data_IF_408258846897
#
_entry.id   IF_408258846897
#
_cell.length_a   1.000
_cell.length_b   1.000
_cell.length_c   1.000
_cell.angle_alpha   90.00
_cell.angle_beta   90.00
_cell.angle_gamma   90.00
#
_symmetry.space_group_name_H-M   'P 1'
#
loop_
_entity.id
_entity.type
_entity.pdbx_description
1 polymer ?
#
# COMPACT_ATOMS: atom_id res chain seq x y z
N UNK A 1 19.68 -1.62 -19.79
CA UNK A 1 19.00 -3.46 -20.24
C UNK A 1 18.44 -3.18 -21.35
N UNK A 2 18.94 -3.39 -22.35
CA UNK A 2 19.00 -4.75 -23.68
C UNK A 2 18.25 -5.93 -23.12
N UNK A 3 16.97 -6.15 -23.64
CA UNK A 3 16.54 -7.64 -23.22
C UNK A 3 16.97 -8.52 -24.37
N UNK A 4 17.66 -9.46 -23.06
CA UNK A 4 18.23 -10.49 -24.19
C UNK A 4 17.06 -11.33 -24.80
N UNK A 5 17.13 -12.15 -25.67
CA UNK A 5 16.16 -12.80 -26.81
C UNK A 5 15.64 -14.05 -25.36
N UNK A 6 16.87 -14.49 -24.66
CA UNK A 6 16.63 -15.55 -23.63
C UNK A 6 16.10 -14.60 -22.35
N UNK A 7 16.13 -13.50 -21.73
CA UNK A 7 15.24 -12.99 -21.16
C UNK A 7 13.26 -12.80 -21.65
N UNK A 8 13.14 -12.46 -22.43
CA UNK A 8 11.98 -12.32 -23.21
C UNK A 8 11.55 -14.00 -23.47
N UNK A 9 12.18 -15.26 -24.26
CA UNK A 9 11.62 -16.27 -23.94
C UNK A 9 11.63 -16.53 -22.25
N UNK A 10 12.55 -16.38 -21.26
CA UNK A 10 12.31 -16.57 -19.94
C UNK A 10 10.90 -16.19 -18.96
N UNK A 11 11.11 -14.95 -19.68
CA UNK A 11 9.47 -14.20 -18.77
C UNK A 11 8.33 -14.87 -19.60
N UNK A 12 8.02 -15.27 -21.06
CA UNK A 12 7.01 -15.93 -21.66
C UNK A 12 7.12 -17.52 -21.22
N UNK A 13 8.63 -18.18 -21.00
CA UNK A 13 7.98 -19.69 -20.44
C UNK A 13 7.87 -19.81 -19.04
N UNK A 14 8.12 -18.95 -18.18
CA UNK A 14 7.84 -18.61 -16.77
C UNK A 14 6.11 -18.18 -16.43
N UNK A 15 5.33 -17.29 -17.47
CA UNK A 15 3.99 -16.81 -17.36
C UNK A 15 3.10 -18.10 -17.03
N UNK A 16 2.66 -18.45 -16.59
CA UNK A 16 2.17 -19.71 -15.65
C UNK A 16 1.51 -20.30 -16.88
N UNK A 17 0.85 -21.56 -16.82
CA UNK A 17 0.45 -22.43 -17.88
C UNK A 17 -1.23 -21.69 -17.86
N UNK A 18 -1.78 -21.15 -16.76
CA UNK A 18 -2.76 -20.53 -16.30
C UNK A 18 -3.33 -19.58 -17.86
N UNK A 19 -1.73 -18.70 -17.95
CA UNK A 19 -1.96 -17.25 -18.89
C UNK A 19 -2.04 -17.68 -19.89
N UNK A 20 -1.61 -18.93 -20.77
CA UNK A 20 -1.43 -19.84 -22.17
C UNK A 20 -2.98 -19.74 -22.29
N UNK A 21 -3.67 -19.94 -21.26
CA UNK A 21 -5.51 -19.95 -21.42
C UNK A 21 -6.20 -18.92 -21.78
N UNK A 22 -5.48 -17.54 -20.92
CA UNK A 22 -6.02 -16.52 -21.13
C UNK A 22 -5.60 -15.65 -22.42
N UNK A 23 -4.20 -16.21 -22.88
CA UNK A 23 -3.70 -15.19 -24.23
C UNK A 23 -2.87 -16.96 -25.09
N UNK A 24 -4.48 -17.22 -25.89
CA UNK A 24 -3.70 -18.37 -26.82
C UNK A 24 -2.65 -18.14 -27.60
N UNK A 25 -2.73 -17.09 -27.92
CA UNK A 25 -1.72 -16.46 -29.14
C UNK A 25 -0.30 -16.72 -28.78
N UNK A 26 -0.02 -16.86 -27.44
CA UNK A 26 1.36 -16.88 -26.61
C UNK A 26 2.24 -17.93 -27.16
N UNK A 27 1.76 -19.31 -27.31
CA UNK A 27 2.43 -20.17 -27.27
C UNK A 27 2.51 -20.37 -29.32
N UNK A 28 1.90 -20.00 -30.06
CA UNK A 28 2.09 -20.11 -31.54
C UNK A 28 3.56 -18.69 -31.61
N UNK A 29 3.00 -17.64 -31.24
CA UNK A 29 4.01 -16.88 -31.29
C UNK A 29 5.64 -16.97 -30.79
N UNK A 30 5.62 -18.10 -29.78
CA UNK A 30 6.87 -18.32 -28.95
C UNK A 30 7.19 -19.12 -29.95
N UNK A 31 6.76 -19.80 -30.45
CA UNK A 31 7.35 -20.75 -31.49
C UNK A 31 7.59 -20.15 -32.96
N UNK A 32 6.46 -19.02 -33.23
CA UNK A 32 7.46 -17.97 -34.49
C UNK A 32 8.46 -17.47 -33.93
N UNK A 33 8.78 -17.09 -33.18
CA UNK A 33 9.67 -16.03 -32.57
C UNK A 33 11.42 -16.86 -32.60
N UNK A 34 11.39 -18.60 -32.44
CA UNK A 34 12.64 -19.05 -32.43
C UNK A 34 13.38 -19.27 -34.03
N UNK A 35 11.61 -19.52 -34.89
CA UNK A 35 12.55 -19.42 -36.44
C UNK A 35 12.73 -17.88 -36.94
N UNK A 36 13.08 -16.98 -35.86
CA UNK A 36 13.60 -15.33 -36.79
C UNK A 36 15.33 -15.42 -36.82
N UNK A 37 15.77 -14.85 -37.40
CA UNK A 37 16.94 -14.49 -37.19
C UNK A 37 17.15 -13.09 -36.46
N UNK A 38 18.79 -12.87 -35.63
CA UNK A 38 18.98 -12.58 -35.09
C UNK A 38 18.00 -11.02 -35.08
N UNK A 39 18.67 -10.26 -36.57
CA UNK A 39 18.09 -9.36 -36.79
C UNK A 39 16.94 -8.89 -36.45
N UNK A 40 15.55 -10.09 -36.99
CA UNK A 40 14.45 -10.04 -36.82
C UNK A 40 13.83 -10.12 -35.49
N UNK A 41 14.20 -11.13 -34.58
CA UNK A 41 14.12 -11.03 -32.75
C UNK A 41 14.39 -9.72 -32.24
N UNK A 42 15.07 -9.12 -32.71
CA UNK A 42 15.69 -8.07 -31.76
C UNK A 42 14.31 -7.02 -32.51
N UNK A 43 14.19 -7.07 -33.70
CA UNK A 43 13.17 -5.99 -33.82
C UNK A 43 11.94 -5.81 -33.72
N UNK A 44 11.60 -7.54 -33.76
CA UNK A 44 10.18 -7.67 -32.78
C UNK A 44 9.80 -7.46 -31.49
N UNK A 45 11.35 -7.81 -30.53
CA UNK A 45 11.67 -7.20 -29.23
C UNK A 45 11.36 -5.98 -29.06
N UNK A 46 12.10 -5.21 -30.11
CA UNK A 46 12.00 -3.45 -30.01
C UNK A 46 10.32 -3.34 -30.19
N UNK A 47 9.49 -3.74 -31.18
CA UNK A 47 8.23 -3.13 -31.44
C UNK A 47 7.36 -3.77 -30.21
N UNK A 48 7.22 -5.12 -29.75
CA UNK A 48 7.20 -5.30 -28.10
C UNK A 48 7.54 -4.39 -27.20
N UNK A 49 8.43 -3.94 -27.29
CA UNK A 49 8.78 -2.92 -26.14
C UNK A 49 8.16 -1.74 -25.83
N UNK A 50 7.90 -1.24 -27.54
CA UNK A 50 7.22 -0.27 -27.12
C UNK A 50 5.46 -0.46 -26.93
N UNK A 51 4.84 -1.41 -27.41
CA UNK A 51 3.98 -1.66 -27.27
C UNK A 51 3.51 -1.89 -25.48
N UNK A 52 3.63 -2.52 -24.95
CA UNK A 52 4.56 -2.93 -23.65
C UNK A 52 4.75 -1.09 -22.74
N UNK A 53 5.39 -0.46 -23.24
CA UNK A 53 5.29 0.76 -22.51
C UNK A 53 3.94 1.22 -22.70
N UNK A 54 3.49 1.57 -23.74
CA UNK A 54 2.55 2.19 -24.36
C UNK A 54 1.29 1.49 -23.38
N UNK A 55 1.34 0.23 -23.06
CA UNK A 55 0.12 -0.97 -22.47
C UNK A 55 0.28 0.00 -21.06
N UNK A 56 1.66 -0.33 -20.03
CA UNK A 56 1.90 0.34 -18.59
C UNK A 56 1.74 2.00 -18.69
N UNK A 57 2.54 2.58 -19.64
CA UNK A 57 1.52 3.50 -19.46
C UNK A 57 0.47 4.69 -19.31
N UNK A 58 -0.37 3.82 -20.45
CA UNK A 58 -1.81 4.14 -20.33
C UNK A 58 -2.51 3.69 -18.86
N UNK A 59 -2.09 2.63 -18.32
CA UNK A 59 -2.46 1.88 -17.10
C UNK A 59 -2.04 3.15 -16.15
N UNK A 60 -0.84 2.84 -16.18
CA UNK A 60 -0.25 4.59 -14.92
C UNK A 60 -1.22 5.96 -15.42
N UNK A 61 -0.90 6.15 -16.07
CA UNK A 61 -1.78 7.35 -16.55
C UNK A 61 -3.51 7.14 -16.29
N UNK A 62 -4.18 5.97 -16.36
CA UNK A 62 -5.41 5.79 -16.09
C UNK A 62 -5.69 5.63 -14.37
N UNK A 63 -4.43 5.18 -13.55
CA UNK A 63 -4.75 5.06 -12.26
C UNK A 63 -4.09 5.90 -11.34
N UNK A 64 -3.48 7.00 -11.76
CA UNK A 64 -2.52 8.02 -11.47
C UNK A 64 -2.98 9.15 -9.94
N UNK A 65 -4.21 8.72 -10.04
CA UNK A 65 -5.33 9.46 -9.01
C UNK A 65 -5.42 9.19 -8.47
N UNK A 66 -5.74 7.26 -8.02
CA UNK A 66 -5.80 6.84 -7.21
C UNK A 66 -5.09 6.82 -5.73
N UNK A 67 -5.59 7.61 -4.55
CA UNK A 67 -4.71 8.14 -3.74
C UNK A 67 -3.98 6.28 -3.29
N UNK A 68 -2.14 6.20 -3.25
CA UNK A 68 -1.52 5.09 -2.48
C UNK A 68 -0.82 4.39 -3.95
N UNK A 69 -0.80 5.01 -5.00
CA UNK A 69 -0.29 4.45 -6.27
C UNK A 69 0.94 5.33 -6.33
N UNK A 70 0.57 6.67 -6.08
CA UNK A 70 2.58 7.00 -6.09
C UNK A 70 3.04 6.36 -4.59
N UNK A 71 2.13 5.91 -3.69
CA UNK A 71 3.35 5.55 -2.63
C UNK A 71 3.74 3.93 -2.86
N UNK A 72 2.71 2.67 -3.80
CA UNK A 72 3.11 1.70 -4.19
C UNK A 72 4.33 1.64 -5.45
N UNK A 73 4.19 2.60 -6.53
CA UNK A 73 5.11 2.81 -7.37
C UNK A 73 6.80 3.14 -6.86
N UNK A 74 6.56 4.05 -6.01
CA UNK A 74 7.91 4.42 -5.21
C UNK A 74 8.87 3.52 -4.13
N UNK A 75 7.63 2.65 -3.89
CA UNK A 75 8.08 1.56 -3.03
C UNK A 75 8.96 0.58 -3.84
N UNK A 76 7.75 0.12 -5.00
CA UNK A 76 8.47 -1.16 -6.18
C UNK A 76 9.65 -0.23 -6.44
N UNK A 77 10.19 0.95 -6.59
CA UNK A 77 11.53 1.67 -6.85
C UNK A 77 12.49 1.47 -5.80
N UNK A 78 12.12 1.74 -4.67
CA UNK A 78 12.82 1.14 -3.48
C UNK A 78 13.67 0.13 -3.45
N UNK A 79 12.18 -1.37 -3.72
CA UNK A 79 13.15 -2.36 -3.30
C UNK A 79 13.77 -2.79 -4.61
N UNK A 80 13.72 -2.48 -6.00
CA UNK A 80 14.27 -2.57 -6.44
C UNK A 80 15.72 -1.87 -6.53
N UNK A 81 15.79 -1.10 -6.38
CA UNK A 81 17.42 -0.34 -5.92
C UNK A 81 17.97 -1.26 -4.76
N UNK A 82 17.65 -1.67 -3.65
CA UNK A 82 17.87 -2.40 -2.96
C UNK A 82 18.30 -3.77 -2.92
N UNK A 83 17.71 -4.42 -3.67
CA UNK A 83 17.63 -5.90 -4.29
C UNK A 83 17.45 -6.89 -2.95
N UNK A 84 16.35 -6.35 -2.37
CA UNK A 84 15.31 -6.90 -1.48
C UNK A 84 15.11 -8.20 -1.83
N UNK A 85 14.73 -9.52 -1.21
CA UNK A 85 13.87 -10.58 -1.49
C UNK A 85 12.30 -9.97 -1.74
N UNK A 86 12.08 -10.87 -2.47
CA UNK A 86 10.36 -10.37 -3.05
C UNK A 86 9.34 -10.56 -2.20
N UNK A 87 9.60 -11.38 -0.74
CA UNK A 87 9.03 -11.66 0.26
C UNK A 87 8.99 -9.70 0.72
N UNK A 88 9.22 -9.38 0.83
CA UNK A 88 9.39 -7.81 1.74
C UNK A 88 8.40 -6.87 0.74
N UNK A 89 8.07 -7.01 -0.80
CA UNK A 89 6.89 -6.29 -1.60
C UNK A 89 5.61 -6.86 -1.16
N UNK A 90 5.14 -8.20 -1.36
CA UNK A 90 3.98 -8.77 -1.30
C UNK A 90 2.98 -8.57 -0.06
N UNK A 91 4.08 -8.46 1.20
CA UNK A 91 3.58 -8.20 2.39
C UNK A 91 2.87 -6.99 2.43
N UNK A 92 3.57 -6.01 2.16
CA UNK A 92 3.31 -4.56 2.67
C UNK A 92 1.98 -4.20 1.61
N UNK A 93 2.17 -4.65 0.26
CA UNK A 93 0.82 -4.39 -0.89
C UNK A 93 -0.06 -5.26 -0.21
N UNK A 94 0.24 -6.11 0.21
CA UNK A 94 -1.67 -6.63 0.75
C UNK A 94 -2.14 -6.11 1.70
N UNK A 95 -0.89 -5.67 2.66
CA UNK A 95 -1.28 -4.76 3.56
C UNK A 95 -2.30 -3.35 3.63
N UNK A 96 -1.89 -3.02 1.90
CA UNK A 96 -2.48 -1.74 1.84
C UNK A 96 -3.68 -2.25 0.91
N UNK A 97 -3.93 -3.26 1.10
CA UNK A 97 -4.85 -3.64 0.88
C UNK A 97 -6.61 -3.07 1.36
N UNK A 98 -6.44 -3.09 2.67
CA UNK A 98 -7.08 -2.39 3.24
C UNK A 98 -8.18 -1.15 3.01
N UNK A 99 -6.99 -0.65 2.52
CA UNK A 99 -7.35 0.77 2.26
C UNK A 99 -7.70 1.20 1.11
N UNK A 100 -7.67 0.01 0.19
CA UNK A 100 -8.38 -0.13 -1.41
C UNK A 100 -9.63 -0.22 -1.41
N UNK A 101 -10.17 -1.37 -0.47
CA UNK A 101 -11.37 -1.85 -0.04
C UNK A 101 -12.09 -0.92 0.69
N UNK A 102 -11.76 0.08 1.48
CA UNK A 102 -12.31 1.35 1.84
C UNK A 102 -12.76 2.56 0.92
N UNK A 103 -11.99 2.12 -0.28
CA UNK A 103 -12.09 3.24 -1.33
C UNK A 103 -13.17 2.94 -2.57
N UNK A 104 -13.73 1.31 -2.20
CA UNK A 104 -14.91 1.00 -3.19
C UNK A 104 -14.59 0.37 -4.73
N UNK A 105 -13.45 0.04 -4.50
CA UNK A 105 -13.13 -0.13 -6.53
C UNK A 105 -12.98 -1.97 -6.33
N UNK A 106 -14.05 -2.73 -6.90
CA UNK A 106 -14.09 -4.03 -6.77
C UNK A 106 -12.91 -4.48 -8.13
N UNK A 107 -12.15 -3.82 -8.49
CA UNK A 107 -11.38 -3.77 -9.81
C UNK A 107 -10.12 -4.34 -8.86
N UNK A 108 -9.64 -4.03 -7.49
CA UNK A 108 -8.46 -4.01 -6.77
C UNK A 108 -8.41 -5.49 -6.17
N UNK A 109 -9.36 -5.73 -6.18
CA UNK A 109 -9.84 -7.50 -4.89
C UNK A 109 -9.16 -8.57 -5.82
N UNK A 110 -9.01 -8.33 -7.01
CA UNK A 110 -9.43 -9.26 -7.97
C UNK A 110 -7.48 -8.94 -8.59
N UNK A 111 -7.31 -7.54 -8.81
CA UNK A 111 -5.88 -7.40 -9.17
C UNK A 111 -5.07 -8.22 -8.25
N UNK A 112 -5.04 -7.99 -7.01
CA UNK A 112 -4.48 -8.02 -5.59
C UNK A 112 -4.35 -9.68 -5.40
N UNK A 113 -5.39 -10.71 -6.18
CA UNK A 113 -5.52 -12.03 -5.86
C UNK A 113 -4.23 -12.13 -6.89
N UNK A 114 -4.25 -11.60 -8.10
CA UNK A 114 -3.55 -11.64 -9.40
C UNK A 114 -1.96 -11.33 -8.77
N UNK A 115 -2.03 -10.39 -8.27
CA UNK A 115 -0.69 -9.42 -7.94
C UNK A 115 0.29 -10.67 -6.90
N UNK A 116 -0.84 -10.94 -6.06
CA UNK A 116 0.28 -11.79 -4.61
C UNK A 116 0.71 -13.10 -5.36
N UNK A 117 0.03 -13.58 -6.49
CA UNK A 117 0.62 -14.69 -7.94
C UNK A 117 1.20 -14.74 -8.93
N UNK A 118 1.20 -13.68 -8.86
CA UNK A 118 2.23 -12.85 -10.23
C UNK A 118 3.77 -12.34 -9.60
N UNK A 119 3.30 -11.90 -8.51
CA UNK A 119 4.66 -11.24 -7.26
C UNK A 119 5.69 -12.23 -7.44
N UNK A 120 5.54 -13.71 -6.66
CA UNK A 120 6.36 -14.45 -6.74
C UNK A 120 7.14 -15.16 -7.51
N UNK A 121 6.99 -14.89 -8.74
CA UNK A 121 7.88 -15.58 -10.10
C UNK A 121 7.92 -14.67 -11.03
N UNK A 122 8.14 -13.29 -11.03
CA UNK A 122 8.10 -11.85 -12.07
C UNK A 122 9.13 -10.70 -11.61
N UNK A 123 10.39 -11.18 -11.06
CA UNK A 123 11.23 -10.18 -10.38
C UNK A 123 11.58 -9.52 -11.45
N UNK A 124 11.96 -10.14 -12.82
CA UNK A 124 12.10 -9.09 -14.31
C UNK A 124 10.96 -8.62 -14.31
N UNK A 125 9.77 -8.63 -14.17
CA UNK A 125 8.88 -7.56 -14.55
C UNK A 125 8.81 -6.29 -13.12
N UNK A 126 9.08 -6.50 -12.06
CA UNK A 126 9.46 -5.46 -11.24
C UNK A 126 10.32 -4.70 -11.77
N UNK A 127 11.47 -5.04 -12.34
CA UNK A 127 12.87 -4.51 -12.56
C UNK A 127 12.92 -4.07 -13.80
N UNK A 128 11.64 -4.27 -15.13
CA UNK A 128 11.02 -3.65 -15.60
C UNK A 128 10.16 -2.76 -15.33
N UNK A 129 9.75 -2.58 -14.66
CA UNK A 129 8.82 -1.53 -14.71
C UNK A 129 9.70 0.30 -13.99
N UNK A 130 10.27 -0.80 -12.82
CA UNK A 130 11.50 0.12 -12.19
C UNK A 130 12.31 0.83 -13.69
N UNK A 131 12.81 0.39 -14.15
CA UNK A 131 13.46 0.88 -15.49
C UNK A 131 12.59 1.48 -16.65
N UNK A 132 11.42 1.57 -16.45
CA UNK A 132 10.22 1.91 -16.96
C UNK A 132 10.27 3.71 -16.56
N UNK A 133 9.65 3.14 -15.03
CA UNK A 133 9.59 4.48 -14.32
C UNK A 133 11.05 5.09 -14.35
N UNK A 134 12.02 4.48 -14.44
CA UNK A 134 13.26 5.80 -13.95
C UNK A 134 13.72 6.42 -15.31
N UNK A 135 13.23 5.79 -16.84
CA UNK A 135 13.67 6.48 -17.87
C UNK A 135 13.07 7.10 -18.45
N UNK A 136 13.76 8.47 -18.41
CA UNK A 136 12.43 9.72 -19.20
C UNK A 136 12.07 9.30 -20.40
N UNK A 137 13.13 8.75 -21.53
CA UNK A 137 12.69 8.29 -22.99
C UNK A 137 11.56 7.31 -23.08
N UNK A 138 11.46 6.75 -21.95
CA UNK A 138 10.45 5.80 -22.51
C UNK A 138 9.23 5.96 -21.62
N UNK A 139 9.17 6.10 -20.18
CA UNK A 139 7.73 6.66 -19.40
C UNK A 139 7.31 7.97 -20.03
N UNK A 140 8.17 9.10 -20.39
CA UNK A 140 7.53 9.88 -21.02
C UNK A 140 6.75 11.11 -19.70
N UNK A 141 5.43 10.99 -19.99
CA UNK A 141 5.18 11.65 -18.53
C UNK A 141 4.39 11.07 -16.96
N UNK A 142 4.69 9.41 -17.86
CA UNK A 142 4.88 8.34 -16.02
C UNK A 142 6.07 8.22 -15.53
N UNK A 143 7.34 8.98 -16.12
CA UNK A 143 8.45 9.54 -15.30
C UNK A 143 8.27 9.39 -13.42
N UNK A 144 8.75 8.17 -12.53
CA UNK A 144 8.85 8.64 -11.59
C UNK A 144 9.52 10.10 -10.90
N UNK A 145 8.85 11.08 -10.75
CA UNK A 145 9.60 12.39 -11.11
C UNK A 145 10.15 12.77 -9.30
N UNK A 146 10.53 13.80 -9.43
CA UNK A 146 10.63 14.26 -7.75
C UNK A 146 9.37 14.74 -7.01
N UNK A 147 8.33 15.31 -7.90
CA UNK A 147 7.42 15.36 -7.54
C UNK A 147 6.29 14.28 -7.34
N UNK A 148 6.41 13.38 -7.94
CA UNK A 148 5.83 11.67 -7.10
C UNK A 148 6.01 10.92 -6.34
N UNK A 149 7.77 11.46 -6.24
CA UNK A 149 8.37 11.66 -4.81
C UNK A 149 7.27 12.46 -3.59
N UNK A 150 7.61 13.12 -3.55
CA UNK A 150 7.22 14.28 -3.02
C UNK A 150 5.30 13.82 -2.73
N UNK A 151 4.67 13.69 -3.55
CA UNK A 151 3.20 12.79 -3.69
C UNK A 151 2.81 11.15 -2.72
N UNK A 152 4.19 10.51 -3.08
CA UNK A 152 4.10 9.34 -2.55
C UNK A 152 4.56 9.88 -0.94
N UNK A 153 5.51 10.32 -0.84
CA UNK A 153 5.82 10.89 1.21
C UNK A 153 4.67 11.51 1.60
N UNK A 154 3.79 12.39 0.75
CA UNK A 154 2.57 12.77 1.29
C UNK A 154 1.37 11.75 1.63
N UNK A 155 1.21 11.00 0.47
CA UNK A 155 0.55 9.82 0.83
C UNK A 155 1.15 8.81 2.11
N UNK A 156 2.29 8.40 1.91
CA UNK A 156 3.07 7.67 3.13
C UNK A 156 2.53 8.34 4.52
N UNK A 157 2.15 9.79 4.72
CA UNK A 157 2.09 10.63 5.43
C UNK A 157 0.74 10.54 5.95
N UNK A 158 -0.11 10.42 4.99
CA UNK A 158 -1.72 10.60 5.46
C UNK A 158 -2.45 9.75 5.59
N UNK A 159 -1.90 8.07 4.27
CA UNK A 159 -2.96 7.06 4.92
C UNK A 159 -2.23 6.12 5.67
N UNK A 160 -0.97 6.30 6.08
CA UNK A 160 -0.18 5.25 7.23
C UNK A 160 0.01 5.90 8.07
N UNK A 161 0.88 6.90 8.54
CA UNK A 161 1.52 7.73 9.86
C UNK A 161 0.26 8.59 10.61
N UNK A 162 -0.42 9.57 9.75
CA UNK A 162 -1.72 10.55 10.12
C UNK A 162 -2.78 10.04 10.52
N UNK A 163 -3.21 8.69 10.19
CA UNK A 163 -4.85 8.66 10.43
C UNK A 163 -5.59 8.84 11.30
N UNK A 164 -5.97 9.84 12.21
CA UNK A 164 -6.17 9.68 13.14
C UNK A 164 -7.67 9.62 13.51
N UNK A 165 -8.39 9.63 12.10
CA UNK A 165 -9.99 9.10 12.43
C UNK A 165 -10.49 7.93 12.91
N UNK A 166 -9.31 6.84 13.29
CA UNK A 166 -9.37 5.75 13.34
C UNK A 166 -9.11 5.09 15.05
N UNK A 167 -7.69 6.22 14.93
CA UNK A 167 -7.58 5.53 16.50
C UNK A 167 -7.94 6.84 17.86
N UNK A 168 -9.14 7.23 17.80
CA UNK A 168 -9.92 7.41 19.06
C UNK A 168 -10.96 6.35 19.08
N UNK A 169 -10.28 4.96 18.97
CA UNK A 169 -10.37 3.72 19.95
C UNK A 169 -10.04 4.27 21.63
N UNK A 170 -11.22 5.12 22.36
CA UNK A 170 -10.92 5.24 23.99
C UNK A 170 -9.34 4.48 24.51
N UNK A 171 -8.28 5.11 24.49
CA UNK A 171 -7.21 4.71 25.00
C UNK A 171 -7.37 2.92 26.61
N UNK A 172 -7.40 2.63 26.26
CA UNK A 172 -7.66 0.82 27.28
C UNK A 172 -7.31 1.64 28.18
N UNK A 173 -6.25 2.10 28.87
CA UNK A 173 -6.10 3.30 30.22
C UNK A 173 -7.11 3.36 30.80
N UNK A 174 -7.83 4.67 29.75
CA UNK A 174 -8.63 5.34 30.46
C UNK A 174 -10.24 4.30 30.54
N UNK A 175 -10.60 3.36 29.93
CA UNK A 175 -11.49 2.59 30.06
C UNK A 175 -11.67 1.74 30.92
N UNK A 176 -10.31 1.67 31.60
CA UNK A 176 -10.27 0.57 32.66
C UNK A 176 -10.32 1.20 33.85
N UNK A 177 -9.95 2.54 34.01
CA UNK A 177 -10.08 3.77 35.05
C UNK A 177 -11.53 4.06 35.03
N UNK A 178 -12.10 4.29 33.95
CA UNK A 178 -13.83 4.76 34.07
C UNK A 178 -14.48 3.12 34.27
N UNK A 179 -14.01 2.27 33.93
CA UNK A 179 -14.80 1.07 34.64
C UNK A 179 -14.94 1.13 36.14
N UNK A 180 -13.59 1.46 36.84
CA UNK A 180 -13.78 0.83 38.36
C UNK A 180 -14.40 2.04 39.11
N UNK A 181 -14.47 3.61 38.49
CA UNK A 181 -15.44 4.80 38.74
C UNK A 181 -16.99 4.51 38.11
N UNK A 182 -17.09 3.69 37.32
CA UNK A 182 -18.47 3.07 37.10
C UNK A 182 -19.01 2.44 38.08
N UNK A 183 -18.13 1.70 38.52
CA UNK A 183 -18.59 0.83 39.62
C UNK A 183 -19.49 1.42 40.91
N UNK A 184 -19.02 2.81 41.31
CA UNK A 184 -19.66 3.39 42.76
C UNK A 184 -20.74 3.97 42.42
N UNK A 185 -21.61 3.96 41.22
CA UNK A 185 -22.64 4.70 40.59
C UNK A 185 -23.52 4.37 41.54
N UNK A 186 -24.42 5.37 42.68
CA UNK A 186 -25.26 5.37 43.28
C UNK A 186 -26.65 4.57 42.72
N UNK A 187 -27.37 4.82 41.04
CA UNK A 187 -28.05 4.23 40.33
C UNK A 187 -27.91 2.54 40.33
N UNK A 188 -26.75 2.11 40.06
CA UNK A 188 -25.93 0.48 39.78
C UNK A 188 -26.71 0.17 41.09
N UNK A 189 -26.70 0.79 41.98
CA UNK A 189 -26.94 -0.11 43.33
C UNK A 189 -28.63 -0.76 43.70
N UNK A 190 -28.68 0.53 43.20
CA UNK A 190 -30.95 0.51 42.76
C UNK A 190 -31.16 -0.50 41.24
N UNK A 191 -30.14 -0.52 40.59
CA UNK A 191 -29.89 -2.05 39.34
C UNK A 191 -29.70 -3.37 40.08
N UNK A 192 -28.97 -3.61 41.02
CA UNK A 192 -28.79 -4.62 42.25
C UNK A 192 -29.74 -5.22 43.27
N UNK A 193 -30.49 -4.05 43.39
CA UNK A 193 -31.06 -4.33 44.37
C UNK A 193 -32.73 -4.98 43.94
N UNK A 194 -32.82 -5.04 42.42
CA UNK A 194 -34.31 -6.18 42.12
C UNK A 194 -35.49 -5.58 41.91
N UNK A 195 -35.32 -4.34 41.75
CA UNK A 195 -37.07 -3.56 41.66
C UNK A 195 -37.38 -4.08 39.88
N UNK A 196 -35.98 -4.49 38.95
CA UNK A 196 -36.10 -4.49 37.78
C UNK A 196 -36.59 -5.55 37.01
N UNK A 197 -36.09 -6.98 37.99
CA UNK A 197 -35.70 -8.08 37.46
C UNK A 197 -36.38 -8.72 36.14
N UNK A 198 -37.58 -8.53 36.12
CA UNK A 198 -38.66 -9.13 35.14
C UNK A 198 -38.24 -8.36 33.61
N UNK A 199 -38.44 -6.80 33.50
CA UNK A 199 -38.13 -5.98 32.39
C UNK A 199 -36.68 -6.64 32.07
N UNK A 200 -35.81 -6.71 32.77
CA UNK A 200 -34.38 -7.40 32.61
C UNK A 200 -34.10 -8.24 32.12
N UNK A 201 -34.83 -9.27 32.24
CA UNK A 201 -34.95 -11.17 31.55
C UNK A 201 -35.39 -10.63 30.27
N UNK A 202 -36.57 -10.17 29.76
CA UNK A 202 -37.11 -9.18 28.30
C UNK A 202 -36.28 -8.76 27.47
N UNK A 203 -35.02 -7.48 27.99
CA UNK A 203 -33.97 -6.94 27.71
C UNK A 203 -33.49 -7.62 27.30
N UNK A 204 -32.97 -8.99 28.11
CA UNK A 204 -31.23 -9.20 27.66
C UNK A 204 -31.77 -10.48 26.85
N UNK A 205 -32.92 -10.98 26.38
CA UNK A 205 -33.32 -12.33 25.56
C UNK A 205 -33.34 -10.85 24.13
N UNK A 206 -33.61 -9.97 23.79
CA UNK A 206 -33.82 -9.20 22.67
C UNK A 206 -32.82 -8.56 22.62
N UNK A 207 -31.75 -8.43 23.31
CA UNK A 207 -30.47 -7.91 22.95
C UNK A 207 -29.81 -9.23 22.74
N UNK A 208 -29.58 -10.15 22.98
CA UNK A 208 -28.86 -11.33 23.06
C UNK A 208 -29.47 -11.64 21.10
N UNK A 209 -30.63 -11.81 21.01
CA UNK A 209 -31.04 -12.09 19.64
C UNK A 209 -30.80 -11.09 18.49
N UNK A 210 -30.26 -10.24 18.55
CA UNK A 210 -30.21 -8.79 18.02
C UNK A 210 -28.54 -9.14 17.99
N UNK A 211 -27.36 -9.38 18.81
CA UNK A 211 -26.22 -9.03 19.01
C UNK A 211 -26.44 -10.94 18.01
N UNK A 212 -26.75 -12.05 18.44
CA UNK A 212 -26.71 -13.08 17.26
C UNK A 212 -26.91 -12.78 15.73
N UNK A 213 -28.04 -11.76 15.32
CA UNK A 213 -28.19 -11.50 14.13
C UNK A 213 -26.87 -10.67 13.85
N UNK A 214 -26.21 -9.45 14.29
CA UNK A 214 -24.95 -8.88 14.28
C UNK A 214 -23.99 -9.55 14.00
N UNK A 215 -23.70 -10.96 14.81
CA UNK A 215 -22.55 -11.36 14.67
C UNK A 215 -22.57 -12.46 13.74
N UNK A 216 -23.69 -12.57 13.05
CA UNK A 216 -23.51 -13.28 11.26
C UNK A 216 -23.35 -12.54 10.09
N UNK A 217 -23.39 -11.13 10.62
CA UNK A 217 -23.31 -10.23 9.71
C UNK A 217 -21.99 -9.33 10.09
N UNK A 218 -21.30 -9.85 10.79
CA UNK A 218 -19.88 -9.41 11.29
C UNK A 218 -18.58 -10.32 11.09
N UNK A 219 -18.92 -11.42 9.74
CA UNK A 219 -18.01 -12.46 9.08
C UNK A 219 -16.92 -11.79 8.39
N UNK A 220 -16.86 -10.51 8.52
CA UNK A 220 -15.87 -9.79 7.74
C UNK A 220 -14.57 -9.22 8.07
N UNK A 221 -13.82 -9.87 8.19
CA UNK A 221 -12.58 -9.72 9.27
C UNK A 221 -12.40 -9.36 10.27
N UNK A 222 -11.86 -10.23 11.76
CA UNK A 222 -11.59 -10.27 13.02
C UNK A 222 -10.78 -8.93 13.37
N UNK A 223 -11.85 -7.61 13.93
CA UNK A 223 -10.60 -7.17 14.58
C UNK A 223 -8.49 -6.61 14.48
N UNK A 224 -8.24 -8.62 15.19
CA UNK A 224 -6.98 -8.65 15.16
C UNK A 224 -6.09 -8.96 13.57
N UNK A 225 -6.83 -9.19 12.49
CA UNK A 225 -6.58 -8.89 11.15
C UNK A 225 -6.05 -7.39 10.65
N UNK A 226 -6.81 -6.97 11.18
CA UNK A 226 -7.18 -5.64 10.27
C UNK A 226 -6.23 -4.27 11.07
N UNK A 227 -5.87 -4.88 12.44
CA UNK A 227 -4.84 -4.08 13.50
C UNK A 227 -3.36 -4.60 12.70
N UNK A 228 -3.37 -6.17 12.54
CA UNK A 228 -2.09 -6.78 12.20
C UNK A 228 -1.74 -5.96 10.72
N UNK A 229 -2.88 -5.90 9.23
CA UNK A 229 -2.18 -5.29 8.34
C UNK A 229 -2.22 -3.80 8.65
N UNK A 230 -2.31 -3.16 9.70
CA UNK A 230 -1.93 -1.81 9.86
C UNK A 230 -0.62 -1.39 10.48
N UNK A 231 -0.31 -2.04 11.27
CA UNK A 231 0.84 -2.30 11.69
C UNK A 231 1.57 -2.71 10.98
N UNK A 232 2.07 -4.10 10.02
CA UNK A 232 2.82 -3.79 8.77
C UNK A 232 2.94 -2.69 7.81
N UNK A 233 1.77 -1.66 7.33
CA UNK A 233 1.92 -0.92 6.66
C UNK A 233 2.44 0.38 7.17
N UNK A 234 2.41 0.29 8.51
CA UNK A 234 2.74 1.13 8.80
C UNK A 234 4.18 1.13 9.23
N UNK A 235 4.74 0.17 9.66
CA UNK A 235 6.12 -0.01 9.81
C UNK A 235 7.09 -0.01 8.63
N UNK A 236 6.49 -0.32 7.49
CA UNK A 236 6.45 0.38 5.89
C UNK A 236 6.53 1.34 5.36
N UNK A 237 5.43 2.27 5.85
CA UNK A 237 5.38 3.99 5.64
C UNK A 237 6.77 4.15 6.36
N UNK A 238 7.06 4.04 7.36
CA UNK A 238 8.31 4.49 8.24
C UNK A 238 9.48 4.17 7.80
N UNK A 239 9.78 3.30 6.85
CA UNK A 239 10.70 2.64 6.29
C UNK A 239 11.09 3.24 4.86
N UNK A 240 9.76 3.64 4.15
CA UNK A 240 10.19 3.85 3.00
C UNK A 240 10.07 5.34 2.86
N UNK A 241 9.50 6.73 3.87
CA UNK A 241 9.46 7.52 4.36
C UNK A 241 10.45 8.37 3.96
N UNK A 242 12.15 7.95 4.68
CA UNK A 242 13.35 8.71 4.39
C UNK A 242 13.63 8.82 2.72
N UNK A 243 13.56 7.75 2.45
CA UNK A 243 13.86 7.33 1.07
C UNK A 243 13.17 8.26 0.11
N UNK A 244 11.57 8.48 0.34
CA UNK A 244 10.89 9.34 -1.07
C UNK A 244 10.87 10.75 -0.26
N UNK A 245 11.46 11.16 0.90
CA UNK A 245 11.52 12.46 1.23
C UNK A 245 13.12 12.62 1.10
N UNK A 246 13.99 12.14 0.80
CA UNK A 246 15.26 12.45 0.13
C UNK A 246 15.44 12.70 -1.14
N UNK A 247 14.38 11.81 -2.03
CA UNK A 247 14.30 12.15 -3.59
C UNK A 247 13.33 13.15 -4.03
N UNK A 248 12.35 13.83 -2.92
CA UNK A 248 11.06 14.53 -3.66
C UNK A 248 11.38 16.41 -3.56
N UNK A 249 10.82 16.14 -4.54
CA UNK A 249 10.73 18.39 -4.76
C UNK A 249 10.79 18.51 -3.57
N UNK A 250 10.96 19.61 -3.82
CA UNK A 250 10.42 20.94 -2.64
C UNK A 250 9.23 21.66 -2.83
N UNK A 251 8.69 20.87 -1.86
CA UNK A 251 6.87 21.40 -2.17
C UNK A 251 6.19 21.85 -0.99
N UNK A 252 6.14 23.30 -0.58
CA UNK A 252 5.56 24.07 -0.02
C UNK A 252 4.08 23.61 0.55
N UNK A 253 3.63 22.19 0.21
CA UNK A 253 2.28 21.44 0.28
C UNK A 253 2.89 20.35 1.17
N UNK A 254 3.93 19.12 1.00
CA UNK A 254 4.62 18.51 1.39
C UNK A 254 4.71 18.91 3.08
N UNK A 255 5.61 19.96 2.71
CA UNK A 255 6.66 20.56 4.12
C UNK A 255 5.40 21.39 4.83
N UNK A 256 3.85 21.84 4.69
CA UNK A 256 2.93 21.75 5.16
C UNK A 256 2.53 20.78 5.73
N UNK A 257 2.14 19.72 5.08
CA UNK A 257 1.46 18.20 6.16
C UNK A 257 2.71 17.70 6.82
N UNK A 258 4.11 18.17 6.51
CA UNK A 258 5.30 17.55 7.67
C UNK A 258 5.08 18.48 8.99
N UNK A 259 4.93 19.81 8.73
CA UNK A 259 5.02 20.45 10.03
C UNK A 259 4.26 19.82 11.17
N UNK A 260 3.05 19.85 10.49
CA UNK A 260 1.54 19.48 11.44
C UNK A 260 1.84 17.89 11.71
N UNK A 261 2.58 17.48 11.82
CA UNK A 261 2.14 16.12 11.63
C UNK A 261 2.43 15.22 12.92
N UNK A 262 1.65 14.56 13.11
CA UNK A 262 1.59 13.75 14.48
C UNK A 262 1.34 12.18 14.71
N UNK A 263 2.41 10.97 14.04
CA UNK A 263 2.33 10.03 14.52
C UNK A 263 1.33 9.38 14.85
N UNK A 264 0.56 8.57 14.73
CA UNK A 264 -0.32 8.06 15.14
C UNK A 264 -0.06 7.21 16.69
N UNK A 265 -1.28 6.78 17.68
CA UNK A 265 -0.48 5.60 18.53
C UNK A 265 0.03 4.31 17.91
N UNK A 266 -0.05 4.16 16.94
CA UNK A 266 1.20 2.92 16.36
C UNK A 266 2.47 3.14 16.56
N UNK A 267 2.77 4.08 16.57
CA UNK A 267 4.37 4.51 16.86
C UNK A 267 5.35 4.28 17.44
N UNK A 268 4.73 4.23 18.95
CA UNK A 268 5.98 3.47 20.20
C UNK A 268 5.93 2.38 19.79
N UNK A 269 5.11 1.39 18.83
CA UNK A 269 5.88 -0.01 18.00
C UNK A 269 7.01 -0.25 17.54
N UNK A 270 7.44 0.64 17.20
CA UNK A 270 8.18 0.85 16.09
C UNK A 270 9.26 1.92 16.23
N UNK A 271 10.02 1.91 17.18
CA UNK A 271 10.72 3.41 17.75
C UNK A 271 11.49 3.56 16.84
N UNK A 272 12.29 3.16 16.10
CA UNK A 272 13.60 2.61 15.20
C UNK A 272 13.14 3.27 14.37
N UNK A 273 11.84 2.60 13.10
CA UNK A 273 11.52 3.66 12.20
C UNK A 273 10.94 5.14 12.24
N UNK A 274 10.43 5.13 13.51
CA UNK A 274 9.71 6.43 13.89
C UNK A 274 10.93 7.76 14.11
N UNK A 275 12.12 7.22 14.69
CA UNK A 275 13.32 8.44 15.06
C UNK A 275 13.82 8.43 13.73
N UNK A 276 14.11 7.21 12.64
CA UNK A 276 14.65 7.78 11.05
C UNK A 276 13.44 8.44 10.25
N UNK A 277 12.28 8.32 10.41
CA UNK A 277 11.50 9.03 9.88
C UNK A 277 11.37 10.62 10.46
N UNK A 278 11.36 10.65 11.48
CA UNK A 278 11.21 12.21 12.14
C UNK A 278 13.08 13.40 11.87
N UNK A 279 13.61 12.23 11.82
CA UNK A 279 15.09 12.89 11.29
C UNK A 279 15.27 12.83 9.41
N UNK A 280 14.20 12.30 8.75
CA UNK A 280 14.17 12.35 7.68
C UNK A 280 13.44 13.63 7.19
N UNK A 281 12.22 13.95 8.05
CA UNK A 281 11.63 14.93 7.96
C UNK A 281 12.09 15.88 8.14
N UNK A 282 12.58 16.28 9.55
CA UNK A 282 13.73 17.31 10.02
C UNK A 282 14.64 17.52 8.94
N UNK A 283 15.27 16.86 8.11
CA UNK A 283 16.05 17.11 6.89
C UNK A 283 15.89 17.62 5.88
N UNK A 284 13.98 17.25 5.28
CA UNK A 284 13.56 17.90 4.44
C UNK A 284 13.06 19.55 4.94
N UNK A 285 12.53 19.74 6.01
CA UNK A 285 12.19 21.14 6.29
C UNK A 285 13.05 21.79 6.28
N UNK A 286 14.17 21.57 6.57
CA UNK A 286 15.57 22.28 6.52
C UNK A 286 16.05 22.56 5.30
N UNK A 287 16.10 21.57 4.19
CA UNK A 287 16.24 22.12 2.83
C UNK A 287 15.36 23.05 2.42
N UNK A 288 13.55 23.00 2.14
CA UNK A 288 12.97 23.56 2.39
C UNK A 288 13.16 25.36 2.59
N UNK A 289 13.33 25.14 3.87
CA UNK A 289 13.66 26.63 4.83
C UNK A 289 14.99 26.97 4.12
N UNK A 290 16.21 26.29 3.89
CA UNK A 290 16.97 27.24 3.25
C UNK A 290 17.22 27.36 1.51
N UNK A 291 16.30 26.57 1.16
CA UNK A 291 15.97 26.83 -0.54
C UNK A 291 14.98 28.20 -0.50
N UNK A 292 13.75 28.43 0.05
CA UNK A 292 13.09 29.38 0.00
C UNK A 292 14.16 31.08 0.43
N UNK A 293 15.31 30.95 1.00
CA UNK A 293 16.54 31.92 0.86
C UNK A 293 17.25 32.76 0.21
N UNK A 294 16.93 31.83 -1.18
CA UNK A 294 17.48 32.02 -2.60
C UNK A 294 16.45 32.84 -3.35
N UNK A 295 15.19 32.53 -3.25
CA UNK A 295 14.69 33.55 -4.08
C UNK A 295 13.97 35.02 -3.88
#
# INVERSE_FOLDING_TARGET
>A
MNFSFDHVLDLFNTLPRRCAKLFPFIPPFLSGLKNLTFPEVNHVSQVLQIDFDKMLGNILKKHSHYPGVALLLGALLEHNEKGYPETHIVIPMISLHPLFILFGTDFWGIAMLYIEKWISGHEEFFNYIAALLENPQRSKANVFDQQKYAVAARECMQLCLSCHSKSSIEAPEFSQRNQVLRRNKPWLWRRRLGFHIRRRIESRRRSKARQLKSLETQYYFSDSVVQYFQGISYCWALELLPYFLERSASSLELAEVLRRHTFTNIGPKFPRGMRLAKEAISRYLLRIDSGVSEE
#
